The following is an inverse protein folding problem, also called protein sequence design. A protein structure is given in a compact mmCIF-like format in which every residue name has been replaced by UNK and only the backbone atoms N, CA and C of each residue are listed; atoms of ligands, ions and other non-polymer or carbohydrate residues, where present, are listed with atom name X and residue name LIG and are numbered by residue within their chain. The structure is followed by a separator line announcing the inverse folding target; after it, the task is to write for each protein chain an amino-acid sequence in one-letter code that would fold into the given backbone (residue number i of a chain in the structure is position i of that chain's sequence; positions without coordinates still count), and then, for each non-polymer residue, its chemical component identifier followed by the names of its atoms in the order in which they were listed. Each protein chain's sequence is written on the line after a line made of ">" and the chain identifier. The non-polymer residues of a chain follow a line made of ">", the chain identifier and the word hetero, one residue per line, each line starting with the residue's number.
data_IF_336440862456
#
_entry.id   IF_336440862456
#
_cell.length_a   1.000
_cell.length_b   1.000
_cell.length_c   1.000
_cell.angle_alpha   90.00
_cell.angle_beta   90.00
_cell.angle_gamma   90.00
#
_symmetry.space_group_name_H-M   'P 1'
#
loop_
_entity.id
_entity.type
_entity.pdbx_description
1 polymer ?
#
# COMPACT_ATOMS: atom_id res chain seq x y z
N UNK A 1 3.64 -13.83 -21.03
CA UNK A 1 2.57 -13.04 -21.41
C UNK A 1 1.82 -13.32 -19.75
N UNK A 2 2.00 -11.96 -19.16
CA UNK A 2 0.77 -12.21 -18.25
C UNK A 2 -0.70 -12.39 -18.60
N UNK A 3 -0.86 -13.34 -18.70
CA UNK A 3 -2.84 -13.49 -18.24
C UNK A 3 -3.33 -12.28 -17.70
N UNK A 4 -4.07 -11.26 -18.49
CA UNK A 4 -5.08 -10.73 -18.27
C UNK A 4 -6.51 -11.04 -17.08
N UNK A 5 -6.02 -10.90 -15.96
CA UNK A 5 -6.75 -11.23 -14.89
C UNK A 5 -8.03 -11.14 -15.11
N UNK A 6 -9.23 -11.74 -15.76
CA UNK A 6 -10.74 -10.98 -15.53
C UNK A 6 -11.33 -10.40 -14.13
N UNK A 7 -11.74 -9.82 -13.75
CA UNK A 7 -11.40 -9.00 -12.97
C UNK A 7 -13.66 -9.11 -12.70
N UNK A 8 -14.23 -9.26 -11.71
CA UNK A 8 -15.42 -9.36 -11.43
C UNK A 8 -15.90 -7.79 -11.33
N UNK A 9 -16.50 -7.36 -12.31
CA UNK A 9 -17.15 -6.15 -12.75
C UNK A 9 -17.98 -5.60 -11.62
N UNK A 10 -19.00 -6.18 -10.91
CA UNK A 10 -20.02 -6.24 -10.20
C UNK A 10 -19.43 -6.42 -8.34
N UNK A 11 -17.92 -6.46 -7.81
CA UNK A 11 -17.21 -6.12 -7.17
C UNK A 11 -16.26 -4.96 -7.10
N UNK A 12 -16.88 -4.04 -6.49
CA UNK A 12 -16.27 -2.36 -6.15
C UNK A 12 -14.67 -2.80 -5.82
N UNK A 13 -14.38 -4.14 -5.02
CA UNK A 13 -13.15 -4.08 -4.13
C UNK A 13 -12.24 -4.63 -5.21
N UNK A 14 -12.68 -6.01 -6.01
CA UNK A 14 -11.77 -6.20 -7.08
C UNK A 14 -11.47 -5.35 -8.07
N UNK A 15 -12.19 -4.84 -8.86
CA UNK A 15 -12.46 -3.50 -9.13
C UNK A 15 -10.99 -2.69 -8.76
N UNK A 16 -10.75 -2.16 -7.47
CA UNK A 16 -10.17 -1.57 -7.22
C UNK A 16 -8.68 -1.92 -6.54
N UNK A 17 -8.64 -3.21 -6.17
CA UNK A 17 -7.52 -4.50 -6.42
C UNK A 17 -6.84 -4.27 -7.66
N UNK A 18 -7.46 -4.82 -8.68
CA UNK A 18 -6.91 -5.17 -10.03
C UNK A 18 -5.86 -4.08 -10.54
N UNK A 19 -6.80 -2.45 -10.27
CA UNK A 19 -6.50 -1.13 -10.34
C UNK A 19 -4.93 -0.85 -9.82
N UNK A 20 -4.80 -1.06 -8.39
CA UNK A 20 -4.05 -1.10 -7.87
C UNK A 20 -2.81 -1.91 -7.52
N UNK A 21 -3.18 -3.47 -8.55
CA UNK A 21 -2.04 -3.62 -9.00
C UNK A 21 -0.91 -3.43 -10.16
N UNK A 22 -1.63 -2.88 -11.41
CA UNK A 22 -1.59 -2.24 -12.15
C UNK A 22 -0.66 -0.90 -11.78
N UNK A 23 -1.18 -0.22 -10.98
CA UNK A 23 -0.51 1.03 -10.52
C UNK A 23 1.20 0.97 -10.28
N UNK A 24 1.57 0.08 -9.82
CA UNK A 24 3.11 0.30 -10.09
C UNK A 24 3.99 0.53 -11.44
N UNK A 25 3.61 -0.39 -12.07
CA UNK A 25 3.73 -0.77 -13.42
C UNK A 25 3.81 0.57 -14.46
N UNK A 26 2.33 1.70 -14.03
CA UNK A 26 2.31 2.16 -15.23
C UNK A 26 3.06 4.00 -14.19
N UNK A 27 3.60 3.85 -13.32
CA UNK A 27 4.30 4.59 -12.68
C UNK A 27 6.41 4.11 -12.75
N UNK A 28 6.10 2.98 -13.24
CA UNK A 28 7.59 2.83 -13.84
C UNK A 28 7.72 3.26 -15.26
N UNK A 29 6.39 2.91 -16.23
CA UNK A 29 6.79 4.01 -17.48
C UNK A 29 7.03 5.14 -17.35
N UNK A 30 6.35 5.68 -15.92
CA UNK A 30 6.75 7.50 -16.08
C UNK A 30 8.15 7.35 -15.52
N UNK A 31 8.89 6.09 -15.08
CA UNK A 31 10.33 6.52 -15.00
C UNK A 31 10.48 6.61 -13.10
N UNK A 32 9.39 6.75 -12.45
CA UNK A 32 9.75 6.69 -10.95
C UNK A 32 9.58 5.29 -10.46
N UNK A 33 10.32 5.13 -9.80
CA UNK A 33 11.10 3.85 -8.91
C UNK A 33 10.10 3.28 -7.45
N UNK A 34 9.60 2.39 -7.46
CA UNK A 34 8.67 2.44 -6.02
C UNK A 34 9.72 2.15 -5.22
N UNK A 35 9.12 2.71 -4.52
CA UNK A 35 9.58 2.04 -2.89
C UNK A 35 8.78 1.24 -1.34
N UNK A 36 9.56 -0.25 -1.71
CA UNK A 36 9.29 -1.01 -0.63
C UNK A 36 9.25 -0.50 0.79
N UNK A 37 9.64 0.22 1.29
CA UNK A 37 10.24 0.60 2.93
C UNK A 37 8.79 0.82 3.31
N UNK A 38 7.81 0.69 3.17
CA UNK A 38 6.60 0.35 4.00
C UNK A 38 6.12 -0.46 4.31
N UNK A 39 6.27 -1.87 2.99
CA UNK A 39 6.37 -2.87 2.93
C UNK A 39 7.15 -3.58 3.68
N UNK A 40 8.42 -3.28 3.97
CA UNK A 40 9.61 -3.90 4.55
C UNK A 40 9.50 -3.89 5.84
N UNK A 41 8.96 -2.37 6.04
CA UNK A 41 9.45 -1.86 7.82
C UNK A 41 7.68 -3.05 8.33
N UNK A 42 6.89 -3.72 7.41
CA UNK A 42 5.33 -4.18 8.37
C UNK A 42 6.45 -5.35 8.46
N UNK A 43 7.28 -5.95 7.60
CA UNK A 43 7.55 -7.19 7.46
C UNK A 43 8.25 -7.49 8.22
N UNK A 44 9.44 -6.68 8.45
CA UNK A 44 10.66 -6.41 9.70
C UNK A 44 9.50 -6.53 11.27
N UNK A 45 8.69 -5.71 11.38
CA UNK A 45 8.00 -5.35 12.80
C UNK A 45 7.36 -6.87 13.15
N UNK A 46 6.40 -7.56 11.89
CA UNK A 46 5.96 -8.71 12.26
C UNK A 46 6.64 -9.68 12.76
N UNK A 47 8.15 -9.64 11.61
CA UNK A 47 8.99 -10.87 12.05
C UNK A 47 9.62 -11.10 13.55
N UNK A 48 9.62 -9.19 14.15
CA UNK A 48 10.14 -9.76 14.95
C UNK A 48 9.39 -9.85 16.26
N UNK A 49 8.12 -9.95 15.80
CA UNK A 49 7.17 -10.47 17.52
C UNK A 49 7.12 -12.12 17.05
N UNK A 50 7.24 -12.78 15.84
CA UNK A 50 7.12 -14.30 15.85
C UNK A 50 8.42 -14.59 16.23
N UNK A 51 9.50 -13.97 16.15
CA UNK A 51 10.99 -14.16 16.74
C UNK A 51 11.11 -14.27 18.62
N UNK A 52 10.47 -13.27 19.01
CA UNK A 52 10.13 -12.86 20.82
C UNK A 52 9.33 -14.30 20.93
N UNK A 53 7.66 -14.61 20.09
CA UNK A 53 7.39 -16.01 20.36
C UNK A 53 8.26 -17.29 20.66
N UNK A 54 8.78 -17.26 19.26
CA UNK A 54 9.84 -18.19 19.68
C UNK A 54 10.98 -18.09 20.59
N UNK A 55 11.36 -17.22 20.85
CA UNK A 55 12.15 -17.25 21.97
C UNK A 55 11.82 -17.74 23.24
N UNK A 56 10.11 -16.97 23.29
CA UNK A 56 9.63 -17.46 24.90
C UNK A 56 9.33 -18.64 24.90
N UNK A 57 9.12 -19.36 24.03
CA UNK A 57 8.92 -21.16 23.40
C UNK A 57 9.75 -21.78 24.45
N UNK A 58 11.20 -20.94 24.01
CA UNK A 58 12.37 -21.59 24.37
C UNK A 58 12.73 -21.50 25.95
N UNK A 59 12.66 -20.72 26.15
CA UNK A 59 12.67 -20.34 27.85
C UNK A 59 11.28 -21.05 28.56
N UNK A 60 10.09 -21.22 28.00
CA UNK A 60 9.21 -22.03 29.11
C UNK A 60 9.29 -23.08 28.69
N UNK A 61 10.14 -23.58 27.58
CA UNK A 61 10.41 -25.27 27.88
C UNK A 61 11.56 -25.47 28.73
N UNK A 62 12.38 -24.38 28.89
CA UNK A 62 13.88 -24.69 29.94
C UNK A 62 14.15 -24.42 31.57
N UNK A 63 12.74 -23.33 31.53
CA UNK A 63 12.67 -22.92 33.07
C UNK A 63 11.35 -23.11 34.07
N UNK A 64 11.75 -23.24 35.20
CA UNK A 64 10.23 -23.34 35.75
C UNK A 64 9.85 -21.85 35.87
N UNK A 65 8.17 -21.89 35.65
CA UNK A 65 7.66 -21.14 35.52
C UNK A 65 8.12 -19.64 36.56
N UNK A 66 8.22 -19.90 37.54
CA UNK A 66 8.58 -18.72 38.72
C UNK A 66 9.73 -18.19 38.16
N UNK A 67 10.86 -18.77 37.35
CA UNK A 67 11.85 -17.65 36.74
C UNK A 67 11.77 -17.52 35.80
N UNK A 68 10.80 -18.13 34.64
CA UNK A 68 9.96 -17.28 33.34
C UNK A 68 9.68 -16.15 33.23
N UNK A 69 8.48 -16.10 34.79
CA UNK A 69 7.17 -15.11 35.04
C UNK A 69 7.93 -13.55 34.58
N UNK A 70 9.07 -13.38 34.76
CA UNK A 70 9.48 -11.62 34.84
C UNK A 70 9.93 -11.41 32.95
N UNK A 71 10.67 -12.74 32.46
CA UNK A 71 11.09 -12.39 31.39
C UNK A 71 9.50 -12.92 30.33
N UNK A 72 8.56 -13.66 30.62
CA UNK A 72 7.62 -13.75 30.12
C UNK A 72 6.96 -12.37 30.12
N UNK A 73 6.35 -11.63 31.41
CA UNK A 73 6.13 -10.05 31.44
C UNK A 73 7.22 -8.96 30.44
N UNK A 74 8.43 -8.93 30.39
CA UNK A 74 9.00 -7.89 29.64
C UNK A 74 8.45 -8.21 28.24
N UNK A 75 8.66 -10.07 27.95
CA UNK A 75 8.40 -9.89 26.12
C UNK A 75 6.89 -9.48 26.01
N UNK A 76 6.10 -9.77 26.80
CA UNK A 76 4.62 -9.44 26.71
C UNK A 76 4.68 -7.77 26.42
N UNK A 77 5.43 -6.94 27.28
CA UNK A 77 5.64 -5.17 27.19
C UNK A 77 6.32 -5.04 25.99
N UNK A 78 7.51 -5.62 25.56
CA UNK A 78 8.15 -5.92 24.22
C UNK A 78 6.98 -5.81 23.10
N UNK A 79 6.24 -6.77 23.24
CA UNK A 79 5.30 -7.38 21.81
C UNK A 79 4.40 -6.03 21.80
N UNK A 80 3.77 -5.61 22.84
CA UNK A 80 2.34 -4.21 23.29
C UNK A 80 3.28 -3.55 21.89
N UNK A 81 4.70 -2.89 22.70
CA UNK A 81 5.33 -1.79 22.42
C UNK A 81 4.98 -1.96 20.17
N UNK A 82 5.94 -3.35 19.93
CA UNK A 82 6.01 -3.81 18.91
C UNK A 82 4.44 -3.33 17.76
N UNK A 83 3.49 -4.17 18.30
CA UNK A 83 2.02 -4.01 17.98
C UNK A 83 1.69 -2.23 17.84
N UNK A 84 1.80 -1.68 18.89
CA UNK A 84 1.16 -0.10 18.95
C UNK A 84 2.24 0.48 17.56
N UNK A 85 3.27 0.36 17.42
CA UNK A 85 4.49 0.61 16.40
C UNK A 85 3.82 0.33 15.38
N UNK A 86 3.13 -1.11 14.87
CA UNK A 86 2.76 -1.31 13.95
C UNK A 86 1.01 -0.60 13.36
N UNK A 87 0.75 -0.42 14.53
CA UNK A 87 -0.49 0.08 14.62
C UNK A 87 -0.32 1.49 13.91
N UNK A 88 0.20 2.20 14.46
CA UNK A 88 0.58 3.39 14.10
C UNK A 88 1.37 3.90 12.85
N UNK A 89 1.87 2.95 12.29
CA UNK A 89 2.49 2.62 10.92
C UNK A 89 0.97 2.33 9.87
N UNK A 90 0.27 1.62 10.04
CA UNK A 90 -0.69 1.38 9.68
C UNK A 90 -1.97 2.81 9.71
N UNK A 91 -1.84 3.16 10.70
CA UNK A 91 -3.03 4.51 11.03
C UNK A 91 -2.58 5.83 9.99
N UNK A 92 -0.79 6.19 10.06
CA UNK A 92 -0.84 7.01 8.86
C UNK A 92 -0.50 7.18 7.96
N UNK A 93 -0.03 5.88 7.15
CA UNK A 93 -0.15 5.33 6.11
C UNK A 93 -1.42 5.04 5.43
N UNK A 94 -2.50 4.92 5.83
CA UNK A 94 -3.81 4.54 5.42
C UNK A 94 -3.98 5.21 4.57
N UNK A 95 -4.50 4.08 3.40
CA UNK A 95 -5.25 4.42 1.80
C UNK A 95 -3.63 4.73 1.10
N UNK A 96 -2.60 4.67 1.21
CA UNK A 96 -1.26 4.82 0.59
C UNK A 96 -1.04 3.51 0.06
N UNK A 97 -1.28 3.63 -1.50
CA UNK A 97 -1.10 2.27 -1.90
C UNK A 97 -0.03 2.09 -2.73
N UNK A 98 0.97 3.20 -3.27
CA UNK A 98 2.54 3.27 -4.14
C UNK A 98 2.98 4.90 -3.38
N UNK A 99 4.37 4.37 -3.45
CA UNK A 99 5.13 5.50 -3.20
C UNK A 99 6.57 5.32 -4.23
N UNK A 100 6.85 6.11 -4.88
CA UNK A 100 7.93 6.02 -5.93
C UNK A 100 8.66 7.37 -5.31
N UNK A 101 10.12 7.44 -6.31
CA UNK A 101 10.65 8.71 -6.01
C UNK A 101 11.29 8.93 -7.60
N UNK A 102 11.26 9.81 -8.23
CA UNK A 102 11.77 10.06 -9.40
C UNK A 102 13.36 10.51 -9.31
N UNK A 103 13.57 10.16 -10.92
CA UNK A 103 15.23 10.44 -10.91
C UNK A 103 15.89 11.43 -10.04
N UNK A 104 15.54 12.46 -9.63
CA UNK A 104 15.59 13.32 -8.68
C UNK A 104 15.59 13.37 -7.58
N UNK A 105 15.44 12.07 -7.37
CA UNK A 105 14.91 12.36 -5.75
C UNK A 105 13.69 12.76 -4.82
N UNK A 106 12.70 13.10 -5.53
CA UNK A 106 11.42 13.47 -5.78
C UNK A 106 10.46 12.08 -5.30
N UNK A 107 9.49 12.34 -3.96
CA UNK A 107 8.79 11.62 -3.46
C UNK A 107 7.37 12.08 -4.21
N UNK A 108 6.65 11.07 -4.56
CA UNK A 108 5.44 11.00 -4.80
C UNK A 108 4.49 9.81 -3.99
N UNK A 109 3.88 10.04 -3.66
CA UNK A 109 2.56 9.69 -3.03
C UNK A 109 1.48 9.32 -3.04
N UNK A 110 0.85 7.61 -3.45
CA UNK A 110 -0.39 8.00 -4.21
C UNK A 110 -1.20 7.21 -3.33
N UNK A 111 -2.30 7.70 -3.29
CA UNK A 111 -3.63 7.24 -2.05
C UNK A 111 -4.62 7.13 -2.78
N UNK A 112 -5.07 5.93 -2.65
CA UNK A 112 -6.28 5.62 -3.69
C UNK A 112 -7.72 5.30 -2.64
N UNK A 113 -8.53 5.44 -2.35
CA UNK A 113 -10.07 5.60 -2.12
C UNK A 113 -11.11 5.32 -2.55
N UNK A 114 -12.03 3.91 -2.29
CA UNK A 114 -13.56 4.06 -3.34
C UNK A 114 -14.20 3.84 -1.87
N UNK A 115 -15.77 4.15 -2.34
CA UNK A 115 -16.80 3.44 -1.17
C UNK A 115 -17.01 2.26 -1.84
N UNK A 116 -17.76 1.25 -1.05
CA UNK A 116 -18.23 -0.28 -1.23
C UNK A 116 -19.43 -0.06 -2.64
N UNK A 117 -20.24 0.99 -2.35
CA UNK A 117 -21.94 1.37 -3.23
C UNK A 117 -21.08 1.94 -4.23
N UNK A 118 -20.15 2.78 -4.09
CA UNK A 118 -19.83 3.58 -5.26
C UNK A 118 -19.16 2.87 -6.58
N UNK A 119 -18.97 3.15 -8.01
CA UNK A 119 -18.09 2.74 -8.78
C UNK A 119 -17.25 3.79 -8.87
N UNK A 120 -16.49 4.93 -8.09
CA UNK A 120 -15.87 5.49 -8.14
C UNK A 120 -14.67 5.65 -7.42
N UNK A 121 -13.62 5.44 -8.09
CA UNK A 121 -12.02 5.59 -7.54
C UNK A 121 -11.10 6.96 -8.14
N UNK A 122 -11.11 7.08 -6.27
CA UNK A 122 -10.86 8.46 -5.86
C UNK A 122 -9.17 7.94 -5.77
N UNK A 123 -8.50 8.72 -6.53
CA UNK A 123 -6.94 8.47 -6.35
C UNK A 123 -6.68 9.83 -5.68
N UNK A 124 -5.64 10.00 -4.90
CA UNK A 124 -4.73 11.47 -4.62
C UNK A 124 -3.31 11.49 -5.06
N UNK A 125 -3.35 12.02 -6.00
CA UNK A 125 -1.25 11.95 -6.12
C UNK A 125 -0.55 12.94 -5.11
N UNK A 126 0.05 13.24 -4.39
CA UNK A 126 0.26 13.98 -3.54
C UNK A 126 2.15 13.79 -4.16
N UNK A 127 2.96 14.94 -4.49
CA UNK A 127 3.96 15.06 -4.92
C UNK A 127 4.71 16.58 -4.54
N UNK A 128 6.19 16.51 -3.68
CA UNK A 128 6.80 17.78 -2.97
C UNK A 128 5.39 18.80 -2.04
N UNK A 129 4.65 18.17 -1.16
CA UNK A 129 4.06 18.56 -0.90
C UNK A 129 2.44 19.13 -1.38
N UNK A 130 2.01 18.87 -2.67
CA UNK A 130 1.06 18.93 -3.37
C UNK A 130 0.43 18.34 -3.48
N UNK A 131 -0.90 18.29 -3.29
CA UNK A 131 -1.88 17.08 -3.56
C UNK A 131 -3.16 17.29 -4.73
N UNK A 132 -3.15 16.30 -6.01
CA UNK A 132 -4.47 15.88 -6.61
C UNK A 132 -5.42 15.31 -6.93
N UNK A 133 -6.32 15.69 -6.27
CA UNK A 133 -7.11 14.50 -5.53
C UNK A 133 -8.51 14.40 -7.51
N UNK A 134 -8.51 13.32 -7.97
CA UNK A 134 -9.38 12.95 -8.52
C UNK A 134 -10.14 11.93 -9.26
N UNK A 135 -11.19 12.23 -9.31
CA UNK A 135 -12.52 10.82 -8.84
C UNK A 135 -12.90 10.02 -10.60
N UNK A 136 -11.98 8.75 -10.57
CA UNK A 136 -12.11 8.59 -11.80
C UNK A 136 -13.30 7.27 -11.65
N UNK A 137 -14.25 7.23 -12.72
CA UNK A 137 -14.96 6.16 -13.37
C UNK A 137 -14.40 4.83 -13.65
N UNK A 138 -14.60 3.57 -12.89
CA UNK A 138 -13.91 2.21 -13.41
C UNK A 138 -14.23 2.09 -14.84
N UNK A 139 -15.36 2.56 -15.26
CA UNK A 139 -15.89 1.95 -17.08
C UNK A 139 -14.64 2.85 -17.75
N UNK A 140 -14.18 4.07 -17.60
CA UNK A 140 -13.20 4.35 -18.25
C UNK A 140 -11.98 3.62 -18.46
N UNK A 141 -11.60 2.58 -17.66
CA UNK A 141 -10.70 2.27 -17.73
C UNK A 141 -10.74 0.17 -17.80
N UNK A 142 -11.76 -0.33 -17.46
CA UNK A 142 -12.46 -1.67 -17.64
C UNK A 142 -13.32 -1.73 -18.83
N UNK A 143 -13.23 -2.91 -19.80
CA UNK A 143 -13.92 -3.43 -20.69
C UNK A 143 -15.14 -3.81 -20.42
N UNK A 144 -15.91 -3.85 -21.19
CA UNK A 144 -17.51 -4.89 -20.53
C UNK A 144 -17.06 -6.22 -20.51
N UNK A 145 -16.17 -6.97 -20.76
CA UNK A 145 -15.84 -8.35 -20.45
C UNK A 145 -15.05 -8.00 -19.31
N UNK A 146 -14.60 -7.07 -18.39
CA UNK A 146 -13.89 -6.85 -16.91
C UNK A 146 -12.26 -7.24 -17.16
N UNK A 147 -11.79 -7.03 -18.03
CA UNK A 147 -10.12 -6.63 -18.79
C UNK A 147 -9.88 -5.00 -18.32
N UNK A 148 -8.91 -5.47 -17.63
CA UNK A 148 -8.39 -3.88 -17.32
C UNK A 148 -7.18 -3.02 -18.23
N UNK A 149 -7.58 -2.17 -19.33
CA UNK A 149 -6.88 -1.30 -20.27
C UNK A 149 -6.00 -0.21 -19.74
N UNK A 150 -4.54 -0.87 -19.75
CA UNK A 150 -3.49 -0.20 -19.06
C UNK A 150 -3.36 1.06 -20.32
N UNK A 151 -3.62 1.24 -21.10
CA UNK A 151 -3.30 2.53 -21.99
C UNK A 151 -3.98 3.48 -21.98
N UNK A 152 -5.17 3.27 -21.86
CA UNK A 152 -6.72 3.69 -21.11
C UNK A 152 -6.02 4.69 -19.95
N UNK A 153 -5.19 3.94 -18.95
CA UNK A 153 -5.51 4.12 -17.41
C UNK A 153 -4.28 4.93 -17.38
N UNK A 154 -3.19 4.71 -17.95
CA UNK A 154 -2.09 5.51 -17.79
C UNK A 154 -1.94 7.17 -18.89
N UNK A 155 -3.02 7.12 -19.82
CA UNK A 155 -3.28 8.30 -20.30
C UNK A 155 -3.67 9.66 -19.48
N UNK A 156 -4.88 8.46 -18.92
CA UNK A 156 -5.81 9.59 -17.38
C UNK A 156 -4.63 10.15 -16.58
N UNK A 157 -3.73 8.90 -16.05
CA UNK A 157 -2.65 9.22 -15.54
C UNK A 157 -2.16 10.62 -15.55
N UNK A 158 -1.38 10.07 -17.01
CA UNK A 158 -0.85 11.32 -17.25
C UNK A 158 -1.15 12.86 -17.57
N UNK A 159 -2.16 12.67 -17.96
CA UNK A 159 -3.58 13.85 -17.85
C UNK A 159 -3.17 14.63 -16.07
N UNK A 160 -3.56 13.69 -15.65
CA UNK A 160 -3.20 14.28 -13.90
C UNK A 160 -2.14 14.85 -13.51
N UNK A 161 -0.86 13.94 -13.89
CA UNK A 161 0.34 14.60 -13.58
C UNK A 161 0.63 15.59 -14.29
N UNK A 162 0.44 15.70 -15.66
CA UNK A 162 0.71 16.96 -16.21
C UNK A 162 -0.23 17.93 -15.75
N UNK A 163 -1.71 17.73 -15.02
CA UNK A 163 -2.41 18.95 -14.17
C UNK A 163 -1.56 19.19 -13.15
N UNK A 164 -1.03 18.63 -12.32
CA UNK A 164 -0.56 18.66 -11.23
C UNK A 164 1.36 19.26 -11.27
N UNK A 165 2.10 18.90 -12.89
CA UNK A 165 3.46 19.45 -12.97
C UNK A 165 2.47 21.27 -13.54
N UNK A 166 1.48 21.71 -14.35
CA UNK A 166 0.99 23.01 -14.44
C UNK A 166 0.69 23.88 -13.15
N UNK A 167 0.00 23.45 -12.45
CA UNK A 167 0.25 24.60 -11.22
C UNK A 167 1.68 24.71 -10.80
N UNK A 168 2.86 24.53 -11.42
CA UNK A 168 3.96 24.76 -10.79
C UNK A 168 5.01 26.15 -11.93
N UNK A 169 3.73 26.45 -13.25
CA UNK A 169 4.18 27.66 -14.08
C UNK A 169 3.44 28.59 -13.30
#
# INVERSE_FOLDING_TARGET
>A
MSQLKKTNLNSVNDLRQTTDENLGFIFQQFGYTESFALIDLKLGLGLSTVIIAGLLFLVDKKYTWKESYNVTVISCVVYAIISGALYLVNFFNKNVKYTGYDKKGNKLTVATSSNKLDPIYNVTITADGRSVTSALQFNKFFDVVGFFNRDAFTKIIGDELNRLNKKTE
#
